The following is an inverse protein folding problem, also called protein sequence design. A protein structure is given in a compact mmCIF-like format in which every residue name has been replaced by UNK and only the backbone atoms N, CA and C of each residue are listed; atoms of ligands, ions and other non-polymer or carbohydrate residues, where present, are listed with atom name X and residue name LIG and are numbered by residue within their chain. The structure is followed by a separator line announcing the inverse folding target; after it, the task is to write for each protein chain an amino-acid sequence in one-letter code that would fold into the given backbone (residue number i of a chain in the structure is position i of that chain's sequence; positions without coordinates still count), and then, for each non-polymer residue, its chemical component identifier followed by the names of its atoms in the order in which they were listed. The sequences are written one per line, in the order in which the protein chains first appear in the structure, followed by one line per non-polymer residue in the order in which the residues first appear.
data_IF_934983109976
#
_entry.id   IF_934983109976
#
_cell.length_a   1.000
_cell.length_b   1.000
_cell.length_c   1.000
_cell.angle_alpha   90.00
_cell.angle_beta   90.00
_cell.angle_gamma   90.00
#
_symmetry.space_group_name_H-M   'P 1'
#
loop_
_entity.id
_entity.type
_entity.pdbx_description
1 polymer ?
#
# COMPACT_ATOMS: atom_id res chain seq x y z
N UNK A 1 50.07 6.83 8.59
CA UNK A 1 48.91 5.77 8.12
C UNK A 1 47.56 6.23 9.07
N UNK A 2 46.22 5.86 8.42
CA UNK A 2 45.40 5.68 8.74
C UNK A 2 44.71 5.83 10.44
N UNK A 3 43.41 6.44 10.25
CA UNK A 3 42.27 6.88 9.92
C UNK A 3 41.26 7.50 11.18
N UNK A 4 40.95 8.72 10.44
CA UNK A 4 39.73 8.79 10.08
C UNK A 4 38.64 8.23 10.52
N UNK A 5 37.91 9.24 12.02
CA UNK A 5 37.11 9.01 12.89
C UNK A 5 35.80 9.20 11.98
N UNK A 6 35.75 8.19 11.05
CA UNK A 6 33.98 8.37 10.28
C UNK A 6 32.61 8.29 11.17
N UNK A 7 32.36 9.55 11.79
CA UNK A 7 31.23 9.98 12.39
C UNK A 7 29.86 8.52 12.13
N UNK A 8 29.46 7.63 13.08
CA UNK A 8 28.30 6.97 12.66
C UNK A 8 27.44 7.08 11.83
N UNK A 9 27.10 6.78 10.27
CA UNK A 9 25.69 6.69 9.94
C UNK A 9 25.07 5.86 10.49
N UNK A 10 24.10 5.82 11.22
CA UNK A 10 22.97 4.88 11.25
C UNK A 10 22.28 4.38 10.29
N UNK A 11 22.70 3.38 9.52
CA UNK A 11 22.00 2.71 8.28
C UNK A 11 20.55 2.01 9.40
N UNK A 12 19.82 2.24 9.01
CA UNK A 12 18.31 1.94 9.76
C UNK A 12 18.42 0.95 8.88
N UNK A 13 18.43 -0.08 9.14
CA UNK A 13 18.39 -1.24 8.21
C UNK A 13 16.60 -1.88 8.34
N UNK A 14 16.28 -0.93 7.50
CA UNK A 14 14.67 -1.15 7.75
C UNK A 14 14.50 -2.67 7.01
N UNK A 15 14.25 -3.60 7.89
CA UNK A 15 13.48 -4.92 7.58
C UNK A 15 12.94 -5.27 6.41
N UNK A 16 13.17 -5.63 5.56
CA UNK A 16 12.37 -5.59 4.63
C UNK A 16 11.72 -7.24 4.52
N UNK A 17 10.45 -6.72 5.43
CA UNK A 17 9.76 -7.85 5.43
C UNK A 17 9.42 -8.59 3.61
N UNK A 18 9.31 -10.23 3.66
CA UNK A 18 9.31 -10.68 2.41
C UNK A 18 7.95 -10.09 2.04
N UNK A 19 8.37 -9.90 0.59
CA UNK A 19 7.02 -9.65 -0.10
C UNK A 19 6.38 -10.46 -0.66
N UNK A 20 5.79 -10.64 0.25
CA UNK A 20 4.47 -11.62 0.30
C UNK A 20 3.65 -11.18 -0.63
N UNK A 21 3.09 -11.60 -1.99
CA UNK A 21 2.55 -11.34 -2.87
C UNK A 21 0.75 -11.81 -2.00
N UNK A 22 0.41 -10.48 -1.15
CA UNK A 22 -1.17 -10.20 -0.61
C UNK A 22 -1.84 -9.89 -1.26
N UNK A 23 -3.17 -10.44 -1.50
CA UNK A 23 -4.47 -10.05 -2.52
C UNK A 23 -4.51 -8.82 -2.10
N UNK A 24 -5.25 -7.84 -2.97
CA UNK A 24 -5.55 -6.10 -2.48
C UNK A 24 -7.20 -6.56 -1.59
N UNK A 25 -7.97 -7.27 -1.92
CA UNK A 25 -9.37 -7.70 -1.52
C UNK A 25 -8.75 -7.98 0.64
N UNK A 26 -7.49 -9.07 0.63
CA UNK A 26 -7.09 -8.84 2.09
C UNK A 26 -6.64 -7.62 2.77
N UNK A 27 -6.13 -6.72 1.97
CA UNK A 27 -5.68 -5.61 2.52
C UNK A 27 -6.44 -4.82 3.45
N UNK A 28 -6.15 -4.93 4.72
CA UNK A 28 -7.05 -3.80 6.14
C UNK A 28 -7.03 -2.36 5.38
N UNK A 29 -7.91 -1.99 5.38
CA UNK A 29 -8.13 -0.68 4.97
C UNK A 29 -8.25 0.36 6.60
N UNK A 30 -7.34 1.06 7.50
CA UNK A 30 -7.14 1.72 8.27
C UNK A 30 -7.21 3.20 8.10
N UNK A 31 -6.90 3.53 7.32
CA UNK A 31 -6.39 4.84 7.00
C UNK A 31 -6.85 5.34 5.73
N UNK A 32 -6.70 6.57 5.45
CA UNK A 32 -7.11 7.81 4.10
C UNK A 32 -6.05 7.31 3.36
N UNK A 33 -4.68 6.86 3.59
CA UNK A 33 -3.28 6.94 3.09
C UNK A 33 -3.17 5.41 2.64
N UNK A 34 -3.84 4.67 2.94
CA UNK A 34 -3.73 2.76 2.86
C UNK A 34 -4.73 2.84 1.56
N UNK A 35 -6.16 3.35 2.14
CA UNK A 35 -7.13 3.39 0.85
C UNK A 35 -6.61 3.68 -0.22
N UNK A 36 -6.09 4.99 -0.31
CA UNK A 36 -5.65 5.79 -1.50
C UNK A 36 -4.89 4.53 -2.08
N UNK A 37 -3.83 3.56 -1.53
CA UNK A 37 -2.50 3.16 -2.26
C UNK A 37 -3.37 1.82 -2.65
N UNK A 38 -4.33 1.36 -1.98
CA UNK A 38 -5.30 0.13 -2.56
C UNK A 38 -6.08 0.39 -3.89
N UNK A 39 -6.53 1.73 -3.55
CA UNK A 39 -7.47 2.09 -5.36
C UNK A 39 -6.56 1.98 -6.49
N UNK A 40 -5.46 2.96 -5.92
CA UNK A 40 -4.21 3.15 -7.23
C UNK A 40 -4.15 1.90 -7.73
N UNK A 41 -3.37 0.47 -6.70
CA UNK A 41 -3.43 -0.35 -6.86
C UNK A 41 -4.76 -1.25 -7.88
N UNK A 42 -5.45 -1.06 -7.72
CA UNK A 42 -6.51 -1.64 -8.55
C UNK A 42 -6.79 -0.99 -9.77
N UNK A 43 -6.15 0.27 -9.78
CA UNK A 43 -6.78 0.94 -11.16
C UNK A 43 -5.59 0.08 -11.95
N UNK A 44 -4.18 -0.09 -11.71
CA UNK A 44 -3.26 -0.64 -11.99
C UNK A 44 -3.64 -2.08 -12.95
N UNK A 45 -4.27 -2.76 -11.97
CA UNK A 45 -4.76 -3.79 -12.43
C UNK A 45 -5.91 -4.06 -13.09
N UNK A 46 -6.80 -3.13 -13.58
CA UNK A 46 -7.89 -3.30 -14.39
C UNK A 46 -7.45 -2.63 -15.69
N UNK A 47 -6.44 -1.55 -15.58
CA UNK A 47 -5.67 -1.72 -17.04
C UNK A 47 -5.17 -2.71 -17.79
N UNK A 48 -4.45 -3.88 -17.01
CA UNK A 48 -4.38 -4.99 -18.10
C UNK A 48 -5.66 -6.00 -18.16
N UNK A 49 -7.05 -6.17 -17.49
CA UNK A 49 -7.75 -7.00 -17.47
C UNK A 49 -9.31 -6.02 -17.99
N UNK A 50 -9.47 -4.70 -18.15
CA UNK A 50 -10.54 -3.87 -18.66
C UNK A 50 -11.67 -3.88 -17.27
N UNK A 51 -12.02 -4.68 -16.18
CA UNK A 51 -13.13 -4.98 -15.38
C UNK A 51 -12.72 -5.39 -13.91
N UNK A 52 -13.39 -5.10 -13.21
CA UNK A 52 -13.12 -5.74 -11.71
C UNK A 52 -14.15 -6.42 -11.26
N UNK A 53 -13.19 -7.41 -10.25
CA UNK A 53 -14.80 -8.80 -10.31
C UNK A 53 -15.52 -8.35 -8.86
N UNK A 54 -16.48 -8.89 -8.07
CA UNK A 54 -17.46 -8.61 -7.35
C UNK A 54 -16.79 -8.44 -5.59
N UNK A 55 -16.21 -9.13 -5.43
CA UNK A 55 -14.79 -9.06 -4.23
C UNK A 55 -14.26 -7.82 -4.17
N UNK A 56 -13.39 -7.34 -5.46
CA UNK A 56 -12.26 -5.78 -5.56
C UNK A 56 -13.43 -4.70 -6.08
N UNK A 57 -14.64 -4.65 -6.37
CA UNK A 57 -15.63 -4.02 -6.73
C UNK A 57 -16.11 -3.53 -4.87
N UNK A 58 -16.24 -4.86 -4.08
CA UNK A 58 -16.83 -4.63 -2.66
C UNK A 58 -15.55 -4.17 -1.43
N UNK A 59 -13.85 -4.36 -2.08
CA UNK A 59 -12.94 -3.43 -1.39
C UNK A 59 -12.63 -2.15 -2.13
N UNK A 60 -12.79 -2.01 -3.33
CA UNK A 60 -12.77 -0.09 -3.55
C UNK A 60 -14.41 0.64 -2.99
N UNK A 61 -15.16 -0.19 -2.91
CA UNK A 61 -15.81 0.55 -2.22
C UNK A 61 -15.83 1.15 -0.33
N UNK A 62 -14.79 -0.19 0.47
CA UNK A 62 -14.41 0.21 1.33
C UNK A 62 -13.46 1.56 1.31
N UNK A 63 -12.55 1.17 0.76
CA UNK A 63 -11.26 2.71 0.59
C UNK A 63 -12.28 3.67 0.24
N UNK A 64 -13.34 4.00 -0.41
CA UNK A 64 -13.86 5.44 -0.87
C UNK A 64 -14.97 5.38 0.72
N UNK A 65 -15.58 4.94 1.32
CA UNK A 65 -16.11 5.53 2.35
C UNK A 65 -15.26 5.97 3.67
N UNK A 66 -14.00 5.65 3.97
CA UNK A 66 -12.92 6.43 4.70
C UNK A 66 -13.06 7.62 3.86
N UNK A 67 -13.35 8.12 2.48
CA UNK A 67 -13.51 9.57 2.37
C UNK A 67 -14.51 10.37 2.45
N UNK A 68 -15.69 9.63 2.51
CA UNK A 68 -16.58 9.64 2.64
C UNK A 68 -17.12 10.50 4.17
N UNK A 69 -16.36 11.74 4.86
CA UNK A 69 -16.99 12.67 5.86
C UNK A 69 -18.46 13.02 5.65
N UNK A 70 -19.16 12.23 7.11
CA UNK A 70 -20.69 13.17 7.10
C UNK A 70 -20.45 14.25 6.95
N UNK A 71 -21.55 14.92 5.56
CA UNK A 71 -21.60 16.55 5.51
C UNK A 71 -22.16 17.16 6.71
#
# INVERSE_FOLDING_TARGET
MNNGENKLQEVQEQEQVPINDIKLVDVAIVDENTALNVIVSFVTLAHKRGAFSLDESAKIWECIKIFQKPI
#
